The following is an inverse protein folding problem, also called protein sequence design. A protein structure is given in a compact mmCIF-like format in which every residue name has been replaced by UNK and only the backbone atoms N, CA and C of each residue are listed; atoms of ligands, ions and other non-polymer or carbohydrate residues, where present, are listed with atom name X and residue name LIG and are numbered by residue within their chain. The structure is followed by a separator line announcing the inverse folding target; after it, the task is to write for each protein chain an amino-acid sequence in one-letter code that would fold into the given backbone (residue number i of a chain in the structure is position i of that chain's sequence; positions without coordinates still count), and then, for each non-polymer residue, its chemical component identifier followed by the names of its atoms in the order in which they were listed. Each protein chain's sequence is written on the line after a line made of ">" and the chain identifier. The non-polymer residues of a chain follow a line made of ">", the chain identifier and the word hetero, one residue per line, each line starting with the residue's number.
data_IF_967890453849
#
_entry.id   IF_967890453849
#
_cell.length_a   1.000
_cell.length_b   1.000
_cell.length_c   1.000
_cell.angle_alpha   90.00
_cell.angle_beta   90.00
_cell.angle_gamma   90.00
#
_symmetry.space_group_name_H-M   'P 1'
#
loop_
_entity.id
_entity.type
_entity.pdbx_description
1 polymer ?
#
# COMPACT_ATOMS: atom_id res chain seq x y z
N UNK A 1 -5.67 -18.56 3.10
CA UNK A 1 -3.84 -18.76 2.87
C UNK A 1 -2.89 -17.76 4.13
N UNK A 2 -3.46 -16.44 3.49
CA UNK A 2 -2.62 -15.36 4.28
C UNK A 2 -2.52 -15.61 6.14
N UNK A 3 -4.05 -15.71 6.46
CA UNK A 3 -4.48 -15.76 7.76
C UNK A 3 -3.36 -17.69 8.17
N UNK A 4 -3.64 -18.15 7.38
CA UNK A 4 -2.63 -19.41 7.93
C UNK A 4 -1.67 -19.51 8.28
N UNK A 5 -0.51 -18.68 7.27
CA UNK A 5 0.91 -18.15 7.34
C UNK A 5 1.26 -17.38 8.56
N UNK A 6 0.42 -16.19 8.57
CA UNK A 6 0.48 -15.55 9.72
C UNK A 6 -0.12 -16.46 11.25
N UNK A 7 -0.67 -17.42 11.18
CA UNK A 7 -1.26 -18.14 12.43
C UNK A 7 -0.04 -18.96 12.40
N UNK A 8 0.68 -19.54 11.38
CA UNK A 8 1.91 -20.00 11.68
C UNK A 8 3.53 -19.66 12.35
N UNK A 9 3.55 -18.21 11.67
CA UNK A 9 4.71 -17.43 12.14
C UNK A 9 4.62 -16.75 13.66
N UNK A 10 2.81 -16.65 13.54
CA UNK A 10 2.83 -16.38 15.30
C UNK A 10 2.97 -17.57 16.15
N UNK A 11 2.63 -18.76 16.04
CA UNK A 11 3.11 -20.00 16.65
C UNK A 11 4.38 -20.49 16.54
N UNK A 12 4.99 -19.87 15.67
CA UNK A 12 6.72 -20.31 15.91
C UNK A 12 7.20 -19.31 16.89
N UNK A 13 6.32 -18.24 16.70
CA UNK A 13 6.95 -16.83 17.91
C UNK A 13 6.99 -17.32 19.37
N UNK A 14 5.84 -17.76 19.71
CA UNK A 14 5.24 -18.40 20.36
C UNK A 14 6.05 -19.79 21.13
N UNK A 15 6.75 -20.27 20.23
CA UNK A 15 7.72 -21.41 20.97
C UNK A 15 8.81 -21.43 21.15
N UNK A 16 9.06 -20.14 20.86
CA UNK A 16 10.61 -19.10 21.17
C UNK A 16 10.58 -17.68 22.41
N UNK A 17 9.38 -17.03 22.24
CA UNK A 17 8.88 -16.03 23.11
C UNK A 17 7.64 -16.55 24.07
N UNK A 18 7.82 -16.75 25.49
CA UNK A 18 6.61 -16.74 26.29
C UNK A 18 6.12 -15.43 26.52
N UNK A 19 4.77 -15.08 25.43
CA UNK A 19 4.48 -14.03 25.40
C UNK A 19 3.01 -14.38 26.01
N UNK A 20 1.97 -13.67 26.79
CA UNK A 20 0.81 -13.34 27.02
C UNK A 20 0.16 -14.12 26.51
N UNK A 21 -0.74 -14.64 26.44
CA UNK A 21 -1.68 -15.55 25.49
C UNK A 21 -2.99 -14.67 24.73
N UNK A 22 -3.06 -13.34 25.94
CA UNK A 22 -3.98 -12.51 25.42
C UNK A 22 -3.79 -11.49 24.57
N UNK A 23 -2.56 -11.17 23.92
CA UNK A 23 -1.84 -10.74 23.25
C UNK A 23 -1.87 -11.28 21.50
N UNK A 24 -1.77 -12.66 21.79
CA UNK A 24 -2.08 -13.45 20.44
C UNK A 24 -3.21 -12.88 19.55
N UNK A 25 -4.24 -12.67 19.22
CA UNK A 25 -4.97 -11.94 18.40
C UNK A 25 -4.48 -10.97 17.46
N UNK A 26 -3.59 -9.76 18.61
CA UNK A 26 -2.83 -8.72 18.27
C UNK A 26 -1.52 -8.93 17.25
N UNK A 27 -0.77 -10.14 17.61
CA UNK A 27 0.31 -10.11 16.79
C UNK A 27 -0.35 -11.04 15.28
N UNK A 28 -0.98 -11.77 15.74
CA UNK A 28 -1.36 -12.86 14.26
C UNK A 28 -1.95 -11.61 12.94
N UNK A 29 -2.66 -10.53 13.69
CA UNK A 29 -3.42 -9.05 13.06
C UNK A 29 -2.24 -8.23 12.11
N UNK A 30 -1.18 -8.31 12.76
CA UNK A 30 -0.06 -7.34 13.10
C UNK A 30 0.83 -8.09 11.76
N UNK A 31 0.60 -9.99 12.07
CA UNK A 31 1.60 -10.73 10.84
C UNK A 31 0.91 -10.75 9.63
N UNK A 32 -0.64 -10.98 9.60
CA UNK A 32 -1.49 -10.75 8.44
C UNK A 32 -0.74 -9.52 7.52
N UNK A 33 -1.32 -8.05 8.62
CA UNK A 33 -1.10 -6.89 7.54
C UNK A 33 0.04 -7.04 6.95
N UNK A 34 1.40 -6.65 7.66
CA UNK A 34 2.95 -6.92 7.32
C UNK A 34 2.79 -7.85 5.56
N UNK A 35 2.12 -9.07 6.27
CA UNK A 35 2.52 -9.60 4.54
C UNK A 35 1.80 -9.62 3.41
N UNK A 36 0.27 -8.85 3.67
CA UNK A 36 -0.21 -8.07 2.80
C UNK A 36 0.11 -7.12 2.49
N UNK A 37 0.84 -6.25 3.24
CA UNK A 37 1.91 -4.97 2.80
C UNK A 37 3.02 -5.22 1.90
N UNK A 38 3.59 -6.36 2.64
CA UNK A 38 4.92 -7.25 1.80
C UNK A 38 4.39 -7.44 0.36
N UNK A 39 3.18 -8.26 -0.07
CA UNK A 39 2.99 -8.66 -1.38
C UNK A 39 2.56 -7.68 -2.09
N UNK A 40 1.87 -6.50 -1.76
CA UNK A 40 1.46 -5.68 -2.27
C UNK A 40 2.97 -4.34 -2.69
N UNK A 41 4.19 -4.30 -2.38
CA UNK A 41 5.30 -3.72 -2.38
C UNK A 41 5.84 -4.90 -3.66
N UNK A 42 5.92 -6.02 -3.72
CA UNK A 42 6.74 -7.25 -4.23
C UNK A 42 5.52 -6.85 -5.68
N UNK A 43 4.17 -7.45 -5.63
CA UNK A 43 3.37 -6.41 -6.95
C UNK A 43 3.49 -5.59 -7.83
N UNK A 44 4.03 -4.38 -6.85
CA UNK A 44 4.65 -3.32 -7.93
C UNK A 44 5.58 -3.13 -7.77
N UNK A 45 6.44 -3.83 -7.45
CA UNK A 45 8.16 -4.13 -8.05
C UNK A 45 7.93 -4.80 -9.29
N UNK A 46 7.40 -6.02 -9.38
CA UNK A 46 7.22 -6.80 -10.63
C UNK A 46 6.51 -5.82 -12.01
N UNK A 47 5.26 -5.24 -11.86
CA UNK A 47 4.85 -3.92 -12.33
C UNK A 47 5.55 -2.75 -12.58
N UNK A 48 7.02 -2.78 -11.91
CA UNK A 48 7.32 -1.74 -11.96
C UNK A 48 8.72 -1.97 -13.25
N UNK A 49 9.09 -3.47 -13.28
CA UNK A 49 9.69 -3.96 -14.22
C UNK A 49 9.28 -4.07 -15.84
N UNK A 50 8.16 -4.23 -15.42
CA UNK A 50 7.15 -4.47 -16.94
C UNK A 50 7.06 -3.31 -17.46
N UNK A 51 7.02 -2.42 -17.03
CA UNK A 51 6.81 -0.40 -17.34
C UNK A 51 7.90 0.00 -17.70
N UNK A 52 9.02 -0.43 -17.47
CA UNK A 52 10.24 -0.34 -17.62
C UNK A 52 10.08 1.30 -16.72
N UNK A 53 10.19 1.49 -15.97
CA UNK A 53 9.85 2.98 -15.12
C UNK A 53 10.32 2.91 -13.49
N UNK A 54 11.11 2.08 -13.20
CA UNK A 54 11.56 1.87 -11.65
C UNK A 54 11.75 3.57 -10.82
N UNK A 55 11.89 4.61 -11.18
CA UNK A 55 11.65 5.55 -10.80
C UNK A 55 10.10 6.08 -10.11
N UNK A 56 9.21 5.99 -11.36
CA UNK A 56 8.06 6.51 -10.85
C UNK A 56 7.33 5.46 -9.72
N UNK A 57 7.48 3.90 -9.74
CA UNK A 57 7.61 2.92 -8.84
C UNK A 57 7.73 3.15 -7.38
N UNK A 58 9.47 3.54 -7.57
CA UNK A 58 9.78 3.78 -6.04
C UNK A 58 9.34 4.86 -5.51
N UNK A 59 8.59 6.60 -5.98
CA UNK A 59 8.62 7.68 -6.26
C UNK A 59 6.73 6.93 -5.83
N UNK A 60 6.06 6.65 -6.09
CA UNK A 60 4.72 5.62 -6.03
C UNK A 60 4.92 4.69 -4.78
N UNK A 61 5.63 4.32 -3.96
CA UNK A 61 5.77 3.60 -3.04
C UNK A 61 6.48 4.21 -1.81
N UNK A 62 6.73 4.86 -1.36
CA UNK A 62 7.38 6.05 -0.90
C UNK A 62 6.09 6.69 -0.51
N UNK A 63 5.59 7.25 -1.33
CA UNK A 63 3.89 8.13 -0.80
C UNK A 63 3.05 7.49 -0.54
N UNK A 64 2.84 6.54 -1.07
CA UNK A 64 1.85 5.18 -0.97
C UNK A 64 1.97 4.70 1.14
N UNK A 65 3.37 4.37 1.23
CA UNK A 65 3.86 4.04 2.76
C UNK A 65 3.52 4.85 3.67
N UNK A 66 3.71 6.08 3.12
CA UNK A 66 3.73 7.28 4.45
C UNK A 66 2.46 7.76 4.15
N UNK A 67 1.33 7.19 3.28
CA UNK A 67 -0.03 8.10 3.19
C UNK A 67 -0.60 6.62 4.58
N UNK A 68 -0.36 5.66 3.74
CA UNK A 68 -0.92 4.24 4.87
C UNK A 68 -0.52 4.60 6.06
N UNK A 69 0.84 5.01 6.27
CA UNK A 69 1.11 5.08 7.98
C UNK A 69 0.58 6.13 8.42
N UNK A 70 -0.16 7.68 7.97
CA UNK A 70 -0.34 8.70 8.65
C UNK A 70 -2.14 8.51 8.48
N UNK A 71 -2.37 7.87 7.66
CA UNK A 71 -3.62 7.44 7.13
C UNK A 71 -4.84 6.61 8.49
N UNK A 72 -4.05 5.93 9.31
CA UNK A 72 -3.94 5.05 10.02
C UNK A 72 -4.99 4.08 9.14
N UNK A 73 -5.02 3.82 7.96
CA UNK A 73 -5.54 2.66 7.32
C UNK A 73 -6.71 2.09 7.14
N UNK A 74 -7.47 2.59 6.04
CA UNK A 74 -8.66 1.81 5.48
C UNK A 74 -8.40 0.64 5.70
N UNK A 75 -8.91 -0.37 6.69
CA UNK A 75 -9.15 -1.70 6.68
C UNK A 75 -9.83 -2.05 5.73
N UNK A 76 -9.93 -2.65 4.76
CA UNK A 76 -10.89 -3.36 3.83
C UNK A 76 -11.34 -4.57 4.64
N UNK A 77 -12.15 -5.00 4.63
CA UNK A 77 -12.83 -6.18 5.14
C UNK A 77 -11.93 -7.64 4.75
N UNK A 78 -11.79 -7.45 3.43
CA UNK A 78 -10.55 -8.54 2.89
C UNK A 78 -9.34 -7.90 2.44
N UNK A 79 -7.87 -8.26 3.38
CA UNK A 79 -6.78 -8.28 2.36
C UNK A 79 -6.52 -8.45 0.94
N UNK A 80 -7.49 -9.55 0.42
CA UNK A 80 -7.65 -9.29 -1.19
C UNK A 80 -7.72 -7.78 -2.10
N UNK A 81 -9.35 -7.11 -1.28
CA UNK A 81 -9.64 -6.36 -1.48
C UNK A 81 -8.79 -5.07 -1.87
N UNK A 82 -8.01 -5.06 -0.65
CA UNK A 82 -6.76 -4.16 -0.38
C UNK A 82 -5.43 -4.26 -1.19
N UNK A 83 -5.32 -5.52 -1.76
CA UNK A 83 -4.20 -5.86 -2.67
C UNK A 83 -4.75 -5.52 -3.83
N UNK A 84 -5.81 -5.41 -4.49
CA UNK A 84 -6.02 -5.22 -5.59
C UNK A 84 -6.33 -3.56 -6.04
N UNK A 85 -6.98 -2.99 -4.85
CA UNK A 85 -7.02 -1.47 -5.14
C UNK A 85 -5.89 -0.83 -5.26
N UNK A 86 -4.81 -1.57 -4.20
CA UNK A 86 -3.54 -0.96 -4.36
C UNK A 86 -2.94 -1.09 -5.78
N UNK A 87 -2.65 -1.97 -6.59
CA UNK A 87 -2.60 -2.32 -7.64
C UNK A 87 -3.20 -1.35 -8.43
N UNK A 88 -4.61 -1.49 -8.49
CA UNK A 88 -5.45 -1.02 -9.65
C UNK A 88 -4.72 0.77 -9.15
N UNK A 89 -4.93 1.09 -8.35
CA UNK A 89 -4.45 2.70 -7.87
C UNK A 89 -3.28 2.19 -8.49
N UNK A 90 -2.19 1.67 -8.85
CA UNK A 90 -0.92 2.16 -9.25
C UNK A 90 -1.09 2.27 -10.46
N UNK A 91 -1.81 1.28 -11.37
CA UNK A 91 -1.52 0.80 -12.22
C UNK A 91 -2.36 2.38 -13.27
N UNK A 92 -3.71 2.42 -12.87
CA UNK A 92 -4.32 3.99 -13.11
C UNK A 92 -3.27 5.28 -12.97
N UNK A 93 -2.43 5.38 -12.02
CA UNK A 93 -1.41 6.43 -11.31
C UNK A 93 -0.58 6.82 -12.69
N UNK A 94 -0.40 5.64 -12.96
CA UNK A 94 0.89 5.01 -13.89
C UNK A 94 0.51 5.49 -15.33
N UNK A 95 -0.79 5.28 -15.56
CA UNK A 95 -1.76 5.72 -16.86
C UNK A 95 -1.68 6.94 -16.98
N UNK A 96 -2.02 7.78 -15.93
CA UNK A 96 -2.57 9.32 -15.91
C UNK A 96 -1.14 9.77 -16.25
N UNK A 97 -0.11 9.63 -15.56
CA UNK A 97 1.11 10.08 -15.69
C UNK A 97 1.44 10.09 -16.97
N UNK A 98 1.56 9.04 -18.07
CA UNK A 98 2.03 8.57 -19.43
C UNK A 98 0.99 9.73 -20.17
N UNK A 99 -0.54 10.18 -19.57
CA UNK A 99 -1.15 10.80 -20.27
C UNK A 99 -0.88 12.16 -19.94
N UNK A 100 -0.66 12.42 -18.90
CA UNK A 100 -0.56 13.70 -18.51
C UNK A 100 1.08 14.35 -19.03
N UNK A 101 2.12 12.94 -19.45
CA UNK A 101 3.37 13.64 -19.70
C UNK A 101 3.27 13.88 -21.90
N UNK A 102 2.65 13.20 -22.38
CA UNK A 102 1.89 14.25 -23.36
C UNK A 102 1.11 15.28 -23.24
N UNK A 103 0.71 16.12 -22.36
CA UNK A 103 0.01 17.41 -22.20
C UNK A 103 0.48 17.86 -20.91
N UNK A 104 2.06 18.51 -20.58
CA UNK A 104 2.83 18.87 -19.80
C UNK A 104 2.08 20.29 -19.60
N UNK A 105 1.28 21.10 -19.96
CA UNK A 105 0.32 22.54 -19.43
C UNK A 105 -0.28 21.90 -18.78
N UNK A 106 -1.01 20.69 -18.74
CA UNK A 106 -2.06 20.56 -17.96
C UNK A 106 -1.65 19.83 -16.50
N UNK A 107 -0.31 19.72 -16.07
CA UNK A 107 0.41 19.52 -15.07
C UNK A 107 -0.01 20.27 -13.61
N UNK A 108 0.09 21.41 -14.47
CA UNK A 108 -0.09 23.57 -13.41
C UNK A 108 -1.31 22.95 -13.05
N UNK A 109 -2.30 23.32 -13.43
CA UNK A 109 -3.28 23.39 -13.22
C UNK A 109 -3.96 21.74 -12.30
N UNK A 110 -3.73 20.65 -12.91
CA UNK A 110 -3.96 19.58 -11.58
C UNK A 110 -2.97 19.39 -10.53
N UNK A 111 -1.70 20.02 -10.36
CA UNK A 111 -1.66 20.07 -9.10
C UNK A 111 -2.03 21.27 -7.94
N UNK A 112 -2.34 22.07 -8.66
CA UNK A 112 -3.12 23.26 -7.98
C UNK A 112 -4.57 22.82 -7.23
N UNK A 113 -5.48 21.93 -8.30
CA UNK A 113 -6.44 21.93 -7.78
C UNK A 113 -6.29 20.57 -6.84
N UNK A 114 -5.22 19.84 -7.09
CA UNK A 114 -5.31 18.79 -5.94
C UNK A 114 -4.33 19.05 -4.37
N UNK A 115 -3.85 20.15 -4.79
CA UNK A 115 -3.76 21.18 -2.92
C UNK A 115 -4.78 21.66 -3.07
N UNK A 116 -5.38 22.50 -3.66
CA UNK A 116 -6.75 23.31 -3.27
C UNK A 116 -7.67 22.34 -2.43
N UNK A 117 -7.57 20.95 -3.21
CA UNK A 117 -8.48 20.00 -2.55
C UNK A 117 -8.08 19.22 -1.14
N UNK A 118 -6.86 19.09 -1.18
CA UNK A 118 -6.34 18.65 0.38
C UNK A 118 -6.88 19.56 1.14
N UNK A 119 -6.29 21.30 1.06
CA UNK A 119 -6.54 22.54 1.85
C UNK A 119 -7.98 22.69 2.30
N UNK A 120 -9.09 21.86 1.35
CA UNK A 120 -10.60 21.92 2.00
C UNK A 120 -10.89 21.05 2.38
N UNK A 121 -10.70 19.78 1.80
CA UNK A 121 -11.08 18.56 2.82
C UNK A 121 -10.48 18.37 3.96
N UNK A 122 -9.52 18.90 4.14
CA UNK A 122 -8.53 18.27 6.17
C UNK A 122 -9.23 19.31 6.55
N UNK A 123 -9.77 18.76 7.38
CA UNK A 123 -10.44 19.07 9.01
C UNK A 123 -9.08 19.78 9.42
#
# INVERSE_FOLDING_TARGET
>A
MLHSCAEYLTHTLYRHCPLSEEKRPVFVYGFELSLSTLSSILSIILLSIIFKNVYFSLLFLYIFFFLRLFSGGYHAPTYSRCFILTNAIFVFVYLLSEVIRWYKPLLIPFAILSCISIFLLSP
#
